data_IF_031296667197
#
_entry.id   IF_031296667197
#
_cell.length_a   1.000
_cell.length_b   1.000
_cell.length_c   1.000
_cell.angle_alpha   90.00
_cell.angle_beta   90.00
_cell.angle_gamma   90.00
#
_symmetry.space_group_name_H-M   'P 1'
#
loop_
_entity.id
_entity.type
_entity.pdbx_description
1 polymer ?
#
# COMPACT_ATOMS: atom_id res chain seq x y z
N UNK A 1 -18.63 -46.45 41.75
CA UNK A 1 -18.79 -46.35 40.60
C UNK A 1 -18.80 -44.55 40.10
N UNK A 2 -19.04 -43.95 41.31
CA UNK A 2 -19.01 -42.44 41.22
C UNK A 2 -17.80 -41.54 41.45
N UNK A 3 -16.57 -41.76 41.88
CA UNK A 3 -15.36 -41.58 41.77
C UNK A 3 -14.64 -41.54 40.44
N UNK A 4 -14.91 -42.32 39.53
CA UNK A 4 -14.37 -42.85 38.38
C UNK A 4 -14.87 -41.45 36.98
N UNK A 5 -16.28 -40.91 37.44
CA UNK A 5 -16.85 -40.12 36.93
C UNK A 5 -16.06 -38.59 36.92
N UNK A 6 -16.18 -38.31 38.36
CA UNK A 6 -14.97 -36.85 38.49
C UNK A 6 -13.62 -36.83 37.94
N UNK A 7 -12.87 -38.04 37.78
CA UNK A 7 -11.62 -38.01 37.36
C UNK A 7 -11.16 -37.50 36.14
N UNK A 8 -12.47 -38.07 35.10
CA UNK A 8 -12.42 -37.74 33.87
C UNK A 8 -12.94 -36.41 33.53
N UNK A 9 -13.97 -35.88 34.06
CA UNK A 9 -14.45 -34.39 33.81
C UNK A 9 -13.46 -33.34 34.55
N UNK A 10 -12.49 -33.59 35.40
CA UNK A 10 -11.34 -32.72 35.67
C UNK A 10 -10.53 -32.43 34.75
N UNK A 11 -10.15 -34.38 34.26
CA UNK A 11 -9.07 -34.06 32.79
C UNK A 11 -9.64 -33.39 31.37
N UNK A 12 -10.85 -33.61 31.41
CA UNK A 12 -11.31 -33.16 30.58
C UNK A 12 -10.92 -31.43 30.40
N UNK A 13 -11.62 -30.98 31.79
CA UNK A 13 -11.33 -29.65 31.92
C UNK A 13 -10.10 -28.67 31.44
N UNK A 14 -9.28 -29.80 32.25
CA UNK A 14 -7.73 -29.67 32.38
C UNK A 14 -7.21 -29.04 30.43
N UNK A 15 -7.50 -30.05 30.05
CA UNK A 15 -6.88 -30.16 28.61
C UNK A 15 -7.41 -28.84 27.73
N UNK A 16 -8.68 -28.44 28.14
CA UNK A 16 -9.21 -27.62 27.40
C UNK A 16 -8.46 -26.14 28.12
N UNK A 17 -7.79 -25.66 29.31
CA UNK A 17 -7.43 -24.57 29.52
C UNK A 17 -6.11 -24.55 29.00
N UNK A 18 -5.29 -25.09 28.48
CA UNK A 18 -4.04 -25.59 27.64
C UNK A 18 -4.67 -25.22 25.83
N UNK A 19 -4.95 -24.28 25.59
CA UNK A 19 -4.80 -23.97 24.27
C UNK A 19 -4.07 -22.77 24.34
N UNK A 20 -2.50 -23.08 23.78
CA UNK A 20 -1.54 -21.93 23.23
C UNK A 20 -2.42 -20.74 22.91
N UNK A 21 -2.21 -19.69 23.60
CA UNK A 21 -2.19 -18.29 23.11
C UNK A 21 -1.92 -18.47 21.95
N UNK A 22 -2.43 -18.32 20.69
CA UNK A 22 -2.20 -17.82 19.36
C UNK A 22 -2.01 -16.68 18.89
N UNK A 23 -1.02 -16.14 19.76
CA UNK A 23 -0.81 -14.60 19.59
C UNK A 23 -0.88 -14.01 17.81
N UNK A 24 -1.80 -13.28 17.86
CA UNK A 24 -2.39 -13.07 16.21
C UNK A 24 -1.34 -12.18 15.77
N UNK A 25 -0.50 -12.54 14.96
CA UNK A 25 0.22 -12.24 13.96
C UNK A 25 -0.50 -11.01 13.58
N UNK A 26 0.28 -9.79 13.90
CA UNK A 26 0.07 -8.39 13.61
C UNK A 26 0.72 -7.95 12.25
N UNK A 27 -0.41 -8.28 11.32
CA UNK A 27 -0.05 -7.08 10.36
C UNK A 27 -0.85 -6.51 10.27
N UNK A 28 0.17 -5.02 9.62
CA UNK A 28 -1.24 -3.66 9.53
C UNK A 28 -0.73 -3.09 8.56
N UNK A 29 -1.61 -2.69 7.86
CA UNK A 29 -1.70 -1.39 6.95
C UNK A 29 -2.82 -0.35 7.05
N UNK A 30 -1.57 1.01 7.11
CA UNK A 30 -2.75 2.14 7.01
C UNK A 30 -2.28 3.24 6.36
N UNK A 31 -2.86 4.51 6.49
CA UNK A 31 -2.53 6.02 6.11
C UNK A 31 -1.28 6.05 7.03
N UNK A 32 0.06 6.48 6.63
CA UNK A 32 1.42 7.28 7.37
C UNK A 32 1.05 8.33 7.54
N UNK A 33 0.31 9.51 6.83
CA UNK A 33 -0.33 10.63 7.03
C UNK A 33 -1.07 11.21 6.04
N UNK A 34 -1.51 12.41 5.47
CA UNK A 34 -2.61 13.11 4.72
C UNK A 34 -2.13 13.09 3.67
N UNK A 35 -2.37 12.03 2.67
CA UNK A 35 -2.52 12.41 1.23
C UNK A 35 -2.61 13.60 0.78
N UNK A 36 -2.05 13.93 -0.21
CA UNK A 36 -1.65 15.45 -0.94
C UNK A 36 -1.59 14.81 -2.69
N UNK A 37 -2.39 15.64 -3.14
CA UNK A 37 -3.00 15.98 -4.64
C UNK A 37 -2.02 17.35 -5.32
N UNK A 38 -1.42 17.45 -6.19
CA UNK A 38 -0.97 18.92 -6.78
C UNK A 38 -0.73 18.90 -8.12
N UNK A 39 -1.03 19.97 -8.95
CA UNK A 39 -1.16 20.02 -10.17
C UNK A 39 -2.74 19.91 -10.56
N UNK A 40 -3.60 19.29 -9.63
CA UNK A 40 -5.23 18.78 -10.53
C UNK A 40 -6.10 19.92 -10.49
N UNK A 41 -6.87 20.08 -11.64
CA UNK A 41 -8.08 20.83 -11.15
C UNK A 41 -9.35 20.62 -10.40
N UNK A 42 -9.92 20.59 -9.59
CA UNK A 42 -10.82 19.95 -8.62
C UNK A 42 -10.72 18.44 -8.21
N UNK A 43 -9.72 18.06 -8.22
CA UNK A 43 -8.84 16.96 -7.87
C UNK A 43 -9.03 16.45 -6.37
N UNK A 44 -8.66 15.36 -5.64
CA UNK A 44 -8.73 14.97 -4.41
C UNK A 44 -8.20 13.57 -4.17
N UNK A 45 -7.67 13.26 -2.72
CA UNK A 45 -6.96 12.01 -2.93
C UNK A 45 -7.77 11.53 -0.99
N UNK A 46 -8.32 9.99 -1.02
CA UNK A 46 -8.30 10.06 0.19
C UNK A 46 -7.90 8.59 0.35
N UNK A 47 -7.16 7.77 1.89
CA UNK A 47 -6.65 6.93 2.05
C UNK A 47 -7.55 6.36 3.10
N UNK A 48 -8.28 5.39 3.11
CA UNK A 48 -9.14 4.73 4.91
C UNK A 48 -8.84 3.27 4.72
N UNK A 49 -8.27 2.77 5.76
CA UNK A 49 -8.26 1.32 5.59
C UNK A 49 -9.55 0.75 6.42
N UNK A 50 -10.00 -0.48 5.83
CA UNK A 50 -11.44 -1.20 5.43
C UNK A 50 -11.30 -2.06 6.89
N UNK A 51 -12.59 -2.48 6.68
CA UNK A 51 -12.94 -3.01 7.91
C UNK A 51 -11.75 -5.02 7.77
N UNK A 52 -11.45 -5.21 6.72
CA UNK A 52 -10.79 -6.39 6.15
C UNK A 52 -9.20 -6.21 6.36
N UNK A 53 -8.75 -4.59 6.89
CA UNK A 53 -7.54 -4.47 7.05
C UNK A 53 -7.12 -4.51 5.85
N UNK A 54 -6.96 -3.71 4.70
CA UNK A 54 -6.07 -3.36 3.74
C UNK A 54 -6.47 -1.64 3.88
N UNK A 55 -5.81 -1.14 2.70
CA UNK A 55 -6.11 0.57 2.58
C UNK A 55 -6.55 0.52 1.44
N UNK A 56 -7.00 1.05 1.44
CA UNK A 56 -8.13 1.67 0.17
C UNK A 56 -7.90 3.13 -0.10
N UNK A 57 -7.13 3.32 -0.94
CA UNK A 57 -6.90 4.83 -1.81
C UNK A 57 -7.77 4.82 -2.92
N UNK A 58 -8.65 6.06 -2.99
CA UNK A 58 -9.23 6.83 -3.94
C UNK A 58 -8.60 7.94 -4.37
N UNK A 59 -8.54 8.51 -5.59
CA UNK A 59 -7.57 9.29 -6.21
C UNK A 59 -8.61 9.87 -7.28
N UNK A 60 -9.39 10.98 -7.28
CA UNK A 60 -9.98 11.85 -8.15
C UNK A 60 -8.78 12.67 -9.19
N UNK A 61 -8.54 12.71 -10.09
CA UNK A 61 -7.32 13.43 -10.86
C UNK A 61 -8.03 14.71 -11.29
N UNK A 62 -9.50 14.65 -11.20
CA UNK A 62 -10.35 16.09 -11.43
C UNK A 62 -10.29 16.09 -13.04
N UNK A 63 -10.09 17.48 -13.23
CA UNK A 63 -10.07 17.99 -14.96
C UNK A 63 -9.15 17.46 -16.01
N UNK A 64 -8.92 16.42 -16.39
CA UNK A 64 -7.82 16.14 -16.96
C UNK A 64 -8.14 16.71 -18.35
N UNK A 65 -7.23 17.89 -18.67
CA UNK A 65 -7.14 18.94 -20.08
C UNK A 65 -6.14 18.85 -20.49
N UNK A 66 -4.94 19.14 -21.13
CA UNK A 66 -4.32 20.10 -21.59
C UNK A 66 -4.39 21.82 -21.32
N UNK A 67 -5.97 22.18 -21.70
CA UNK A 67 -6.21 23.41 -21.59
C UNK A 67 -6.24 23.78 -19.81
N UNK A 68 -6.18 22.53 -18.97
CA UNK A 68 -6.38 23.13 -17.59
C UNK A 68 -5.78 22.74 -16.84
N UNK A 69 -4.72 22.02 -17.29
CA UNK A 69 -2.93 21.46 -16.72
C UNK A 69 -2.06 22.10 -16.92
N UNK A 70 -1.22 22.78 -16.52
CA UNK A 70 -0.09 22.94 -17.10
C UNK A 70 1.57 22.33 -16.44
N UNK A 71 0.86 21.85 -15.41
CA UNK A 71 1.83 20.92 -14.65
C UNK A 71 1.42 19.66 -14.45
N UNK A 72 2.49 18.57 -14.01
CA UNK A 72 2.03 17.41 -13.94
C UNK A 72 1.71 17.01 -12.44
N UNK A 73 0.21 16.28 -12.35
CA UNK A 73 -0.38 15.99 -11.60
C UNK A 73 0.19 14.76 -10.62
N UNK A 74 0.43 15.49 -9.38
CA UNK A 74 1.16 14.53 -9.01
C UNK A 74 0.32 14.07 -7.25
N UNK A 75 0.07 12.95 -7.10
CA UNK A 75 -0.26 12.10 -6.01
C UNK A 75 0.73 11.76 -4.81
N UNK A 76 0.62 11.79 -3.97
CA UNK A 76 1.25 11.32 -2.93
C UNK A 76 0.46 10.58 -1.36
N UNK A 77 0.58 9.32 -1.43
CA UNK A 77 -0.24 8.60 -0.59
C UNK A 77 0.62 7.77 0.78
N UNK A 78 1.32 8.84 1.60
CA UNK A 78 2.26 7.92 2.64
C UNK A 78 1.47 7.11 3.27
N UNK A 79 2.07 5.70 3.29
CA UNK A 79 1.90 4.44 3.26
C UNK A 79 2.23 3.71 4.78
N UNK A 80 1.88 3.45 6.16
CA UNK A 80 2.52 2.73 7.27
C UNK A 80 2.05 1.49 7.69
N UNK A 81 3.20 0.79 7.30
CA UNK A 81 3.18 -0.95 7.49
C UNK A 81 3.69 -1.16 9.21
N UNK A 82 2.92 -2.03 9.39
CA UNK A 82 3.58 -2.42 11.22
C UNK A 82 3.54 -4.46 10.58
N UNK A 83 4.58 -5.14 11.13
CA UNK A 83 4.49 -6.55 10.94
C UNK A 83 5.82 -7.21 11.98
N UNK A 84 4.76 -7.73 12.65
CA UNK A 84 6.05 -8.65 13.89
C UNK A 84 6.27 -10.02 13.08
N UNK A 85 6.78 -10.21 11.66
CA UNK A 85 6.76 -11.20 11.15
C UNK A 85 7.29 -10.86 9.58
N UNK A 86 7.91 -11.61 8.67
CA UNK A 86 8.37 -10.93 7.16
C UNK A 86 7.26 -10.83 6.48
N UNK A 87 6.80 -9.76 6.03
CA UNK A 87 5.94 -9.64 5.14
C UNK A 87 6.22 -8.82 3.93
N UNK A 88 4.58 -9.57 2.85
CA UNK A 88 4.70 -8.53 2.08
C UNK A 88 3.75 -7.26 1.80
N UNK A 89 3.55 -5.93 0.26
CA UNK A 89 2.55 -5.11 0.34
C UNK A 89 2.44 -5.65 -1.15
N UNK A 90 1.13 -5.77 -1.27
CA UNK A 90 0.10 -6.52 -3.08
C UNK A 90 -0.43 -5.14 -2.84
N UNK A 91 -0.50 -4.25 -4.14
CA UNK A 91 -1.64 -3.52 -4.75
C UNK A 91 -2.47 -4.23 -5.42
N UNK A 92 -3.78 -3.78 -5.87
CA UNK A 92 -4.99 -4.01 -6.83
C UNK A 92 -5.36 -2.67 -7.18
N UNK A 93 -5.91 -3.01 -8.37
CA UNK A 93 -6.64 -1.64 -8.95
C UNK A 93 -8.03 -2.16 -9.06
N UNK A 94 -9.21 -1.58 -8.69
CA UNK A 94 -10.53 -2.02 -8.78
C UNK A 94 -11.14 -1.73 -9.40
N UNK A 95 -10.49 -0.59 -10.42
CA UNK A 95 -11.12 -0.12 -11.34
C UNK A 95 -10.67 1.69 -12.04
N UNK A 96 -10.27 1.97 -12.88
CA UNK A 96 -10.81 3.13 -13.51
C UNK A 96 -12.07 3.90 -13.85
N UNK A 97 -12.34 4.72 -13.29
CA UNK A 97 -13.50 5.14 -14.18
C UNK A 97 -13.56 6.25 -14.59
N UNK A 98 -13.94 6.73 -15.92
CA UNK A 98 -13.77 7.59 -16.62
C UNK A 98 -15.01 8.35 -17.27
N UNK A 99 -15.29 9.68 -17.12
CA UNK A 99 -16.75 9.78 -17.43
C UNK A 99 -16.84 10.14 -19.25
N UNK A 100 -15.46 9.43 -19.60
CA UNK A 100 -15.87 9.15 -21.64
C UNK A 100 -14.67 7.93 -21.74
N UNK A 101 -15.12 6.45 -22.28
CA UNK A 101 -14.43 5.92 -22.91
C UNK A 101 -12.89 6.26 -23.38
N UNK A 102 -12.46 6.98 -24.02
CA UNK A 102 -11.59 7.87 -24.88
C UNK A 102 -10.91 8.74 -23.70
N UNK A 103 -11.25 8.62 -22.64
CA UNK A 103 -10.72 9.66 -21.42
C UNK A 103 -9.02 8.73 -21.18
N UNK A 104 -8.01 9.30 -19.83
CA UNK A 104 -7.38 8.79 -19.31
C UNK A 104 -6.96 7.22 -19.02
N UNK A 105 -6.46 6.76 -19.81
CA UNK A 105 -6.07 4.84 -19.40
C UNK A 105 -5.81 4.78 -18.44
N UNK A 106 -5.22 3.39 -17.69
CA UNK A 106 -3.94 3.40 -16.91
C UNK A 106 -2.79 3.16 -17.00
N UNK A 107 -2.60 3.05 -18.20
CA UNK A 107 -0.59 2.86 -18.24
C UNK A 107 -0.56 4.55 -19.02
N UNK A 108 -1.61 5.63 -18.21
CA UNK A 108 -1.07 7.16 -18.73
C UNK A 108 -0.77 7.50 -17.31
N UNK A 109 -1.51 6.87 -16.43
CA UNK A 109 -0.79 7.33 -14.91
C UNK A 109 0.32 6.14 -14.16
N UNK A 110 1.29 6.96 -14.35
CA UNK A 110 2.89 6.68 -13.48
C UNK A 110 2.76 6.47 -12.30
N UNK A 111 3.08 5.27 -11.74
CA UNK A 111 3.13 4.82 -9.92
C UNK A 111 4.53 4.22 -9.80
N UNK A 112 4.65 4.40 -8.59
CA UNK A 112 5.98 4.09 -7.86
C UNK A 112 6.00 4.40 -6.51
N UNK A 113 6.94 3.62 -5.71
CA UNK A 113 7.18 3.74 -4.25
C UNK A 113 8.95 4.59 -3.93
N UNK A 114 8.40 5.80 -3.30
CA UNK A 114 9.30 6.66 -2.66
C UNK A 114 9.62 6.66 -1.67
N UNK A 115 10.84 7.51 -0.66
CA UNK A 115 11.13 7.76 0.70
C UNK A 115 10.65 7.03 1.81
N UNK A 116 11.08 5.81 2.00
CA UNK A 116 11.55 4.81 2.85
C UNK A 116 11.87 5.66 4.00
N UNK A 117 11.22 5.79 5.39
CA UNK A 117 11.22 6.03 6.82
C UNK A 117 10.50 5.67 7.73
N UNK A 118 11.36 5.59 9.23
CA UNK A 118 10.97 4.92 9.91
C UNK A 118 9.97 6.03 10.68
N UNK A 119 8.54 5.07 11.17
CA UNK A 119 7.47 5.70 12.01
C UNK A 119 8.11 5.60 13.30
N UNK A 120 8.01 6.82 13.62
CA UNK A 120 8.63 6.91 15.19
C UNK A 120 9.99 6.68 15.53
N UNK A 121 10.33 6.19 16.84
CA UNK A 121 11.47 6.09 17.03
C UNK A 121 12.81 4.69 16.59
N UNK A 122 13.93 5.13 16.11
CA UNK A 122 14.55 4.10 15.41
C UNK A 122 15.09 3.12 16.31
N UNK A 123 14.48 2.42 16.84
CA UNK A 123 14.91 1.58 18.19
C UNK A 123 15.23 -0.06 17.88
N UNK A 124 14.36 -0.52 16.50
CA UNK A 124 14.12 -1.93 16.70
C UNK A 124 13.54 -2.42 15.51
N UNK A 125 13.84 -2.24 13.94
CA UNK A 125 13.91 -2.35 12.89
C UNK A 125 14.97 -3.10 12.07
N UNK A 126 14.56 -4.21 11.31
CA UNK A 126 15.54 -5.18 10.83
C UNK A 126 16.33 -4.19 9.39
N UNK A 127 17.73 -4.15 9.12
CA UNK A 127 17.99 -3.01 8.37
C UNK A 127 17.35 -2.77 7.45
N UNK A 128 17.64 -1.43 6.46
CA UNK A 128 16.53 -0.95 5.69
C UNK A 128 16.97 -1.64 4.33
N UNK A 129 18.02 -1.73 4.01
CA UNK A 129 18.89 -2.67 3.01
C UNK A 129 17.52 -3.97 2.92
N UNK A 130 17.29 -4.22 4.11
CA UNK A 130 16.80 -5.90 3.81
C UNK A 130 14.93 -5.60 3.34
N UNK A 131 14.54 -4.32 3.48
CA UNK A 131 13.17 -4.27 2.83
C UNK A 131 13.27 -3.84 1.20
N UNK A 132 12.50 -4.61 0.17
CA UNK A 132 12.62 -4.41 -1.42
C UNK A 132 11.70 -4.26 -1.42
N UNK A 133 11.54 -2.60 -1.77
CA UNK A 133 10.89 -2.16 -3.41
C UNK A 133 10.82 -2.91 -4.88
N UNK A 134 10.02 -3.62 -4.94
CA UNK A 134 10.02 -4.51 -6.61
C UNK A 134 10.27 -3.46 -7.52
N UNK A 135 11.35 -4.23 -8.65
CA UNK A 135 11.47 -3.29 -9.90
C UNK A 135 10.19 -3.55 -10.60
N UNK A 136 9.68 -2.86 -11.74
CA UNK A 136 9.51 -1.37 -11.65
C UNK A 136 9.22 -0.25 -10.93
N UNK A 137 8.55 -0.92 -9.64
CA UNK A 137 8.26 0.37 -8.91
C UNK A 137 9.01 1.12 -7.99
N UNK A 138 9.99 0.52 -7.85
CA UNK A 138 11.41 1.33 -7.24
C UNK A 138 11.55 2.77 -7.78
N UNK A 139 10.39 3.66 -8.48
CA UNK A 139 11.00 5.31 -9.46
C UNK A 139 9.89 5.67 -8.46
N UNK A 140 10.23 7.33 -8.87
CA UNK A 140 9.62 8.63 -8.80
C UNK A 140 8.77 8.52 -10.14
N UNK A 141 7.75 8.24 -10.32
CA UNK A 141 6.74 8.82 -11.58
C UNK A 141 6.91 9.67 -12.47
N UNK A 142 6.90 11.11 -11.18
CA UNK A 142 6.82 12.65 -11.55
C UNK A 142 8.56 13.27 -12.11
N UNK A 143 9.04 12.45 -12.00
CA UNK A 143 10.50 12.45 -13.01
C UNK A 143 10.92 12.03 -13.80
N UNK A 144 10.81 10.14 -13.78
CA UNK A 144 11.10 9.50 -14.24
C UNK A 144 10.38 9.11 -15.78
N UNK A 145 9.04 10.06 -16.05
CA UNK A 145 8.82 10.21 -17.32
C UNK A 145 9.51 10.33 -18.26
N UNK A 146 8.88 9.86 -19.64
CA UNK A 146 9.86 10.19 -20.64
C UNK A 146 8.86 10.32 -21.69
N UNK A 147 9.13 11.04 -22.80
CA UNK A 147 8.35 11.16 -23.47
C UNK A 147 9.06 10.62 -25.05
N UNK A 148 8.06 9.72 -25.38
CA UNK A 148 8.37 8.69 -26.77
C UNK A 148 8.21 10.11 -27.77
N UNK A 149 8.59 9.53 -28.89
CA UNK A 149 9.16 9.85 -30.59
C UNK A 149 7.39 10.59 -31.33
N UNK A 150 6.37 9.67 -30.76
CA UNK A 150 4.99 10.05 -31.07
C UNK A 150 4.17 10.92 -29.35
N UNK A 151 5.25 11.45 -29.14
CA UNK A 151 4.76 12.75 -27.95
C UNK A 151 4.35 12.12 -26.81
N UNK A 152 3.82 10.87 -26.88
CA UNK A 152 3.03 10.29 -25.33
C UNK A 152 3.91 10.30 -24.48
N UNK A 153 3.50 10.55 -23.33
CA UNK A 153 4.25 10.08 -21.65
C UNK A 153 4.23 8.50 -22.03
N UNK A 154 5.42 7.96 -21.44
CA UNK A 154 5.54 6.69 -20.89
C UNK A 154 6.20 7.08 -19.20
N UNK A 155 5.82 5.49 -18.56
CA UNK A 155 6.17 5.52 -17.01
C UNK A 155 7.02 4.66 -17.28
N UNK A 156 7.98 4.20 -16.27
CA UNK A 156 8.45 3.03 -15.87
C UNK A 156 7.60 1.51 -15.07
N UNK A 157 6.43 1.86 -14.74
CA UNK A 157 5.18 1.57 -14.46
C UNK A 157 4.08 2.54 -14.37
N UNK A 158 3.11 1.50 -14.19
CA UNK A 158 1.99 2.76 -14.26
C UNK A 158 0.40 2.12 -13.53
N UNK A 159 -0.10 2.14 -13.85
CA UNK A 159 -1.65 1.90 -13.14
C UNK A 159 -2.09 0.23 -13.83
N UNK A 160 -1.75 -0.02 -15.04
CA UNK A 160 -1.99 -0.69 -16.23
C UNK A 160 -1.07 -1.89 -15.24
N UNK A 161 0.16 -1.45 -14.85
CA UNK A 161 0.97 -2.54 -14.44
C UNK A 161 0.20 -3.63 -13.05
N UNK A 162 -0.53 -2.92 -12.57
CA UNK A 162 -1.43 -3.29 -11.19
C UNK A 162 -2.56 -3.76 -11.52
N UNK A 163 -2.83 -4.43 -13.08
CA UNK A 163 -3.65 -6.05 -13.29
C UNK A 163 -3.65 -7.08 -11.89
N UNK A 164 -4.75 -7.28 -11.41
CA UNK A 164 -4.70 -8.23 -9.94
C UNK A 164 -4.01 -7.68 -9.16
N UNK A 165 -3.47 -8.47 -8.47
CA UNK A 165 -2.97 -8.73 -7.11
C UNK A 165 -1.23 -8.82 -7.36
N UNK A 166 -0.60 -7.05 -7.44
CA UNK A 166 1.11 -7.48 -8.04
C UNK A 166 1.73 -7.01 -6.36
N UNK A 167 2.58 -7.91 -5.66
CA UNK A 167 3.41 -7.56 -5.06
C UNK A 167 4.63 -6.31 -5.54
N UNK A 168 4.40 -5.32 -4.71
CA UNK A 168 5.22 -4.05 -4.85
C UNK A 168 6.39 -4.08 -3.70
N UNK A 169 6.37 -4.20 -2.52
CA UNK A 169 6.70 -4.70 -1.41
C UNK A 169 7.27 -5.88 -0.79
N UNK A 170 8.13 -5.98 -0.64
CA UNK A 170 8.67 -7.10 0.91
C UNK A 170 9.75 -6.84 1.64
N UNK A 171 9.85 -7.75 3.04
CA UNK A 171 10.99 -7.79 4.05
C UNK A 171 10.26 -8.30 4.94
N UNK A 172 11.53 -8.50 6.44
CA UNK A 172 11.68 -9.04 7.17
C UNK A 172 10.21 -8.41 8.13
N UNK A 173 10.14 -9.16 9.39
CA UNK A 173 9.76 -8.29 10.54
C UNK A 173 10.01 -6.86 10.90
N UNK A 174 8.91 -5.61 10.83
CA UNK A 174 9.27 -4.57 11.49
C UNK A 174 9.71 -4.33 12.51
N UNK A 175 9.04 -4.97 14.12
CA UNK A 175 9.29 -5.08 14.94
C UNK A 175 9.42 -6.48 15.82
N UNK A 176 10.32 -6.64 16.56
CA UNK A 176 11.16 -7.76 17.25
C UNK A 176 10.60 -7.88 18.86
N UNK A 177 9.80 -7.05 18.66
CA UNK A 177 9.04 -7.13 20.23
C UNK A 177 8.29 -7.10 20.47
N UNK A 178 7.90 -8.67 20.51
CA UNK A 178 6.66 -9.26 21.45
C UNK A 178 5.59 -8.34 22.27
N UNK A 179 4.40 -8.50 21.48
CA UNK A 179 3.01 -8.14 22.15
C UNK A 179 2.62 -6.87 22.78
N UNK A 180 3.43 -6.72 23.54
CA UNK A 180 3.49 -5.55 24.90
C UNK A 180 3.16 -4.11 24.52
N UNK A 181 4.58 -3.66 23.22
CA UNK A 181 4.94 -2.13 22.35
C UNK A 181 4.73 -1.81 21.25
N UNK A 182 3.48 -2.42 20.64
CA UNK A 182 2.67 -2.23 19.65
C UNK A 182 2.11 -1.03 19.76
N UNK A 183 3.61 -0.08 20.49
CA UNK A 183 3.70 1.53 20.05
C UNK A 183 3.45 1.81 19.01
N UNK A 184 2.91 2.76 18.65
CA UNK A 184 2.70 3.56 17.20
C UNK A 184 4.14 3.73 16.40
N UNK A 185 5.24 3.41 17.00
CA UNK A 185 6.93 3.89 16.91
C UNK A 185 7.27 2.46 16.22
N UNK A 186 6.81 1.65 15.87
CA UNK A 186 7.19 0.08 15.28
C UNK A 186 6.95 0.33 14.02
N UNK A 187 7.52 1.24 12.93
CA UNK A 187 6.94 0.70 11.52
C UNK A 187 7.34 1.19 10.33
N UNK A 188 7.23 1.31 9.37
CA UNK A 188 7.56 1.60 7.97
C UNK A 188 6.72 2.89 7.51
N UNK A 189 7.23 3.96 6.88
CA UNK A 189 6.56 4.58 5.89
C UNK A 189 6.93 4.93 4.87
N UNK A 190 6.14 4.44 3.60
CA UNK A 190 6.75 4.89 2.63
C UNK A 190 5.68 5.48 1.55
N UNK A 191 6.34 6.34 0.51
CA UNK A 191 4.78 7.29 -0.38
C UNK A 191 4.63 6.40 -1.84
N UNK A 192 3.48 5.91 -1.23
CA UNK A 192 2.92 6.07 -2.97
C UNK A 192 2.74 6.75 -3.99
N UNK A 193 3.61 7.29 -4.77
CA UNK A 193 3.36 8.14 -6.06
C UNK A 193 2.53 7.90 -7.15
N UNK A 194 1.76 8.76 -7.27
CA UNK A 194 0.83 8.58 -8.55
C UNK A 194 1.42 9.73 -9.21
N UNK A 195 1.34 9.82 -10.98
CA UNK A 195 1.93 10.92 -11.69
C UNK A 195 1.07 11.14 -13.00
N UNK A 196 0.50 11.85 -13.64
CA UNK A 196 -0.18 12.18 -14.58
C UNK A 196 0.60 13.48 -15.58
N UNK A 197 1.22 13.14 -16.56
CA UNK A 197 1.55 14.60 -17.12
C UNK A 197 0.82 14.85 -18.13
N UNK A 198 0.55 15.83 -18.01
CA UNK A 198 -0.72 17.03 -19.03
C UNK A 198 -0.55 16.21 -20.75
N UNK A 199 -1.45 15.43 -21.39
CA UNK A 199 -1.37 15.01 -22.48
C UNK A 199 -2.74 15.56 -23.19
N UNK A 200 -3.12 15.29 -24.85
CA UNK A 200 -4.29 15.31 -25.61
C UNK A 200 -5.19 14.50 -24.86
N UNK A 201 -5.36 14.37 -23.98
CA UNK A 201 -6.44 13.24 -23.42
C UNK A 201 -7.85 14.29 -23.62
N UNK A 202 -8.93 13.48 -24.15
CA UNK A 202 -10.51 13.98 -23.92
C UNK A 202 -10.59 14.71 -22.55
N UNK A 203 -11.10 15.36 -22.44
CA UNK A 203 -11.65 16.42 -21.07
C UNK A 203 -12.72 15.36 -20.49
N UNK A 204 -12.46 15.04 -19.33
CA UNK A 204 -13.09 14.46 -18.29
C UNK A 204 -12.59 14.25 -17.12
N UNK A 205 -13.62 13.97 -16.03
CA UNK A 205 -13.10 13.66 -14.35
C UNK A 205 -12.71 12.10 -14.35
N UNK A 206 -11.66 11.82 -14.36
CA UNK A 206 -11.37 10.14 -13.92
C UNK A 206 -10.53 10.02 -12.66
N UNK A 207 -10.88 8.94 -12.09
CA UNK A 207 -11.00 8.38 -10.72
C UNK A 207 -10.49 6.96 -11.11
N UNK A 208 -9.50 6.86 -9.91
CA UNK A 208 -9.22 5.13 -9.58
C UNK A 208 -9.10 5.03 -8.09
N UNK A 209 -9.51 3.98 -7.84
CA UNK A 209 -9.34 2.76 -6.83
C UNK A 209 -8.64 1.84 -6.63
N UNK A 210 -7.68 1.91 -5.53
CA UNK A 210 -6.58 1.16 -5.50
C UNK A 210 -6.67 0.33 -3.76
N UNK A 211 -6.08 -1.10 -3.60
CA UNK A 211 -6.43 -1.48 -2.73
C UNK A 211 -5.15 -1.87 -2.30
N UNK A 212 -4.42 -1.96 -1.41
CA UNK A 212 -2.72 -1.96 -0.67
C UNK A 212 -3.34 -3.23 0.21
N UNK A 213 -2.91 -4.41 -0.09
CA UNK A 213 -2.89 -5.95 1.06
C UNK A 213 -1.48 -6.24 1.66
N UNK A 214 -1.69 -6.23 2.75
CA UNK A 214 -0.40 -6.55 3.57
C UNK A 214 -0.85 -7.91 4.11
N UNK A 215 0.66 -8.95 3.63
CA UNK A 215 -0.06 -10.20 3.85
C UNK A 215 1.79 -11.05 4.43
N UNK A 216 1.64 -12.06 4.74
CA UNK A 216 2.70 -12.79 5.00
C UNK A 216 3.53 -13.06 3.97
N UNK A 217 5.11 -12.85 4.34
CA UNK A 217 5.71 -12.31 3.19
C UNK A 217 6.48 -13.67 3.29
N UNK A 218 7.66 -14.06 1.87
CA UNK A 218 8.88 -15.07 2.18
C UNK A 218 9.54 -14.87 3.31
N UNK A 219 10.10 -15.77 3.90
CA UNK A 219 11.29 -15.78 4.93
C UNK A 219 12.44 -14.60 4.62
N UNK A 220 12.35 -13.26 5.58
CA UNK A 220 13.94 -12.66 5.42
C UNK A 220 14.40 -12.68 6.30
N UNK A 221 15.70 -12.97 6.65
CA UNK A 221 16.23 -12.57 7.62
C UNK A 221 16.57 -11.07 8.05
N UNK A 222 16.52 -10.73 9.25
CA UNK A 222 16.89 -9.59 9.85
C UNK A 222 18.42 -9.14 9.25
#
# INVERSE_FOLDING_TARGET
MRLRLFTFAFLTVLILAVAPATFAQALDISSGGLPTITGAVNGSVTGNANVTGDLVVTINFGEVSPLNTNSVVKVVVPIALRSNQPYQVAVSMSGLTNANSEALQASDVGFGLQNPRLLGGAGQICNQSTHIVRSPFNNDPAVSAAIGANGRVSYPSTLASLSGSTVILSGPELSKNNSSKRQQSDGWVFDAVFALTPQFFVSGVSSATLIFTISPGPNAPC
#
